data_IF_060629589792
#
_entry.id   IF_060629589792
#
_cell.length_a   1.000
_cell.length_b   1.000
_cell.length_c   1.000
_cell.angle_alpha   90.00
_cell.angle_beta   90.00
_cell.angle_gamma   90.00
#
_symmetry.space_group_name_H-M   'P 1'
#
loop_
_entity.id
_entity.type
_entity.pdbx_description
1 polymer ?
#
# COMPACT_ATOMS: atom_id res chain seq x y z
N UNK A 1 21.17 -1.11 -19.31
CA UNK A 1 20.60 -0.90 -18.69
C UNK A 1 19.17 -0.70 -19.42
N UNK A 2 18.28 -1.08 -18.69
CA UNK A 2 16.82 -0.67 -18.80
C UNK A 2 16.69 0.16 -17.61
N UNK A 3 15.68 1.28 -17.93
CA UNK A 3 15.21 1.68 -16.63
C UNK A 3 13.66 1.05 -16.83
N UNK A 4 13.08 0.87 -15.81
CA UNK A 4 11.55 0.44 -15.95
C UNK A 4 10.47 1.40 -15.19
N UNK A 5 11.14 1.92 -14.03
CA UNK A 5 10.53 2.54 -13.22
C UNK A 5 11.30 3.94 -12.74
N UNK A 6 10.97 4.73 -12.80
CA UNK A 6 10.97 6.69 -11.88
C UNK A 6 9.52 6.93 -11.60
N UNK A 7 9.89 7.19 -9.95
CA UNK A 7 8.84 7.34 -9.23
C UNK A 7 9.55 9.02 -8.72
N UNK A 8 8.34 9.55 -9.11
CA UNK A 8 8.50 11.24 -7.83
C UNK A 8 8.12 11.25 -6.43
N UNK A 9 8.83 11.15 -5.77
CA UNK A 9 8.59 11.07 -3.57
C UNK A 9 7.20 12.10 -3.99
N UNK A 10 5.74 11.42 -3.65
CA UNK A 10 4.51 12.36 -3.56
C UNK A 10 5.28 13.49 -2.08
N UNK A 11 6.07 13.46 -1.24
CA UNK A 11 6.66 14.51 -0.42
C UNK A 11 7.69 15.69 -0.58
N UNK A 12 8.25 15.20 -2.14
CA UNK A 12 9.40 16.08 -2.38
C UNK A 12 9.55 16.09 -3.96
N UNK A 13 8.85 16.52 -4.70
CA UNK A 13 8.88 17.04 -5.95
C UNK A 13 10.70 16.84 -6.90
N UNK A 14 11.83 16.96 -6.12
CA UNK A 14 13.46 16.77 -6.08
C UNK A 14 13.45 15.83 -6.29
N UNK A 15 12.68 15.15 -5.06
CA UNK A 15 13.22 13.85 -4.97
C UNK A 15 12.36 12.63 -5.86
N UNK A 16 13.51 11.63 -6.38
CA UNK A 16 13.37 10.80 -7.39
C UNK A 16 13.74 9.15 -6.69
N UNK A 17 13.00 8.65 -7.14
CA UNK A 17 13.57 7.06 -7.24
C UNK A 17 12.92 6.51 -8.33
N UNK A 18 14.54 5.70 -8.56
CA UNK A 18 14.86 4.81 -10.00
C UNK A 18 15.09 3.40 -9.49
N UNK A 19 14.22 2.50 -10.45
CA UNK A 19 14.33 1.06 -10.67
C UNK A 19 14.93 0.79 -12.15
N UNK A 20 15.96 -0.20 -12.41
CA UNK A 20 16.81 -0.38 -13.74
C UNK A 20 17.33 -2.24 -13.31
N UNK A 21 17.40 -2.18 -14.68
CA UNK A 21 17.75 -3.92 -14.83
C UNK A 21 18.57 -3.78 -16.01
N UNK A 22 19.40 -4.65 -15.89
CA UNK A 22 20.53 -5.23 -16.87
C UNK A 22 20.35 -7.32 -17.17
N UNK A 23 19.18 -7.60 -16.95
CA UNK A 23 19.24 -9.11 -17.17
C UNK A 23 19.33 -9.27 -18.41
N UNK A 24 18.69 -8.71 -19.30
CA UNK A 24 19.15 -8.80 -20.87
C UNK A 24 20.96 -9.16 -21.04
N UNK A 25 22.03 -8.79 -20.26
CA UNK A 25 23.19 -8.48 -20.09
C UNK A 25 23.28 -9.64 -19.50
N UNK A 26 22.90 -10.31 -19.04
CA UNK A 26 23.16 -12.05 -18.21
C UNK A 26 23.69 -11.18 -16.42
N UNK A 27 23.09 -9.88 -16.20
CA UNK A 27 23.54 -9.20 -15.07
C UNK A 27 22.15 -8.92 -14.05
N UNK A 28 21.99 -10.04 -13.07
CA UNK A 28 21.14 -10.16 -12.11
C UNK A 28 21.14 -9.25 -11.26
N UNK A 29 22.14 -8.17 -10.90
CA UNK A 29 21.94 -6.87 -9.43
C UNK A 29 20.81 -6.24 -9.58
N UNK A 30 20.75 -5.91 -8.74
CA UNK A 30 19.43 -5.03 -8.53
C UNK A 30 20.04 -3.79 -8.65
N UNK A 31 19.47 -2.91 -9.42
CA UNK A 31 19.72 -1.14 -9.61
C UNK A 31 18.85 -0.55 -9.04
N UNK A 32 18.88 -0.34 -7.89
CA UNK A 32 17.59 0.62 -6.72
C UNK A 32 18.79 2.34 -7.08
N UNK A 33 18.26 3.19 -7.40
CA UNK A 33 18.83 4.24 -6.98
C UNK A 33 17.37 5.35 -6.72
N UNK A 34 18.39 6.77 -5.77
CA UNK A 34 17.90 7.83 -5.30
C UNK A 34 18.16 8.82 -5.59
N UNK A 35 17.51 10.19 -6.32
CA UNK A 35 18.21 11.46 -6.39
C UNK A 35 17.11 12.10 -5.30
N UNK A 36 17.65 13.43 -4.79
CA UNK A 36 17.18 14.26 -3.90
C UNK A 36 17.65 15.97 -4.45
N UNK A 37 17.75 15.99 -5.86
CA UNK A 37 17.96 16.99 -6.27
C UNK A 37 17.84 17.01 -8.05
N UNK A 38 16.53 16.30 -8.79
CA UNK A 38 15.76 16.77 -9.11
C UNK A 38 16.05 15.87 -10.69
N UNK A 39 17.26 14.51 -10.09
CA UNK A 39 17.75 13.49 -11.00
C UNK A 39 19.05 14.23 -11.84
N UNK A 40 19.47 15.24 -11.00
CA UNK A 40 21.12 15.72 -11.55
C UNK A 40 22.40 14.69 -10.29
N UNK A 41 21.98 14.23 -9.65
CA UNK A 41 22.92 13.30 -9.23
C UNK A 41 21.78 12.03 -8.83
N UNK A 42 22.72 11.12 -8.65
CA UNK A 42 22.16 9.48 -8.18
C UNK A 42 22.88 8.63 -7.23
N UNK A 43 22.16 8.50 -5.93
CA UNK A 43 22.91 7.55 -5.01
C UNK A 43 22.33 5.97 -5.03
N UNK A 44 23.28 5.09 -4.98
CA UNK A 44 22.72 3.76 -4.85
C UNK A 44 21.75 3.24 -3.60
N UNK A 45 20.74 2.67 -3.47
CA UNK A 45 19.91 2.36 -2.15
C UNK A 45 19.57 0.94 -2.44
N UNK A 46 20.18 0.11 -2.78
CA UNK A 46 20.55 -1.40 -3.03
C UNK A 46 20.44 -1.70 -1.57
N UNK A 47 21.45 -0.94 -0.50
CA UNK A 47 21.61 -1.51 1.04
C UNK A 47 21.83 -3.03 1.36
N UNK A 48 21.36 -3.64 1.73
CA UNK A 48 20.81 -4.82 2.11
C UNK A 48 20.13 -5.58 1.37
N UNK A 49 19.46 -5.20 -0.15
CA UNK A 49 18.45 -5.96 -1.14
C UNK A 49 19.38 -7.44 -1.71
N UNK A 50 18.60 -8.33 -1.65
CA UNK A 50 19.51 -9.80 -2.30
C UNK A 50 20.03 -9.50 -3.76
N UNK A 51 21.44 -9.45 -3.85
CA UNK A 51 22.42 -9.58 -4.59
C UNK A 51 21.35 -10.14 -6.47
N UNK A 52 20.91 -11.03 -6.32
CA UNK A 52 20.60 -11.99 -7.42
C UNK A 52 18.93 -11.88 -7.94
N UNK A 53 18.38 -10.80 -7.11
CA UNK A 53 16.83 -10.03 -7.38
C UNK A 53 16.63 -8.83 -8.20
N UNK A 54 16.01 -9.03 -9.38
CA UNK A 54 15.96 -7.89 -10.08
C UNK A 54 14.82 -7.21 -9.55
N UNK A 55 15.15 -5.61 -9.68
CA UNK A 55 14.02 -4.91 -9.14
C UNK A 55 13.61 -4.42 -10.14
N UNK A 56 12.13 -4.28 -10.29
CA UNK A 56 11.52 -3.97 -11.91
C UNK A 56 10.86 -2.44 -11.16
N UNK A 57 10.21 -2.45 -10.13
CA UNK A 57 9.17 -1.26 -9.92
C UNK A 57 9.69 -0.70 -8.44
N UNK A 58 9.26 0.48 -8.29
CA UNK A 58 9.79 1.02 -7.06
C UNK A 58 8.55 2.42 -6.92
N UNK A 59 8.26 2.03 -5.68
CA UNK A 59 6.97 3.44 -5.29
C UNK A 59 6.96 3.55 -3.81
N UNK A 60 6.79 5.32 -3.37
CA UNK A 60 6.71 5.69 -2.05
C UNK A 60 5.31 5.76 -1.56
N UNK A 61 5.49 5.40 -0.30
CA UNK A 61 4.03 4.96 0.53
C UNK A 61 3.73 7.09 0.51
N UNK A 62 2.43 7.61 -0.17
CA UNK A 62 2.10 8.75 -0.11
C UNK A 62 2.09 9.52 1.47
N UNK A 63 1.76 8.61 2.34
CA UNK A 63 1.68 8.88 3.91
C UNK A 63 2.89 8.83 4.63
N UNK A 64 3.86 8.36 4.71
CA UNK A 64 4.96 7.81 5.00
C UNK A 64 6.31 8.29 4.35
N UNK A 65 7.14 9.04 4.55
CA UNK A 65 8.61 9.61 3.99
C UNK A 65 9.22 8.54 4.07
N UNK A 66 9.64 7.64 3.14
CA UNK A 66 11.03 6.89 2.87
C UNK A 66 10.18 5.42 3.81
N UNK A 67 9.12 5.08 3.50
CA UNK A 67 8.74 3.66 3.68
C UNK A 67 8.23 3.57 1.43
N UNK A 68 9.29 2.42 1.61
CA UNK A 68 9.54 2.26 -0.02
C UNK A 68 9.31 0.71 -0.06
N UNK A 69 8.47 0.44 -1.22
CA UNK A 69 8.17 -0.95 -1.53
C UNK A 69 8.53 -0.99 -2.82
N UNK A 70 9.47 -2.19 -3.77
CA UNK A 70 9.96 -3.08 -4.61
C UNK A 70 9.37 -4.14 -5.27
N UNK A 71 8.74 -3.75 -6.26
CA UNK A 71 8.65 -5.08 -7.30
C UNK A 71 9.36 -5.81 -7.79
N UNK A 72 10.07 -7.39 -7.49
CA UNK A 72 11.12 -7.86 -7.82
C UNK A 72 10.52 -8.71 -8.59
N UNK A 73 11.57 -10.21 -9.22
CA UNK A 73 10.79 -11.17 -10.04
C UNK A 73 10.46 -12.54 -9.26
N UNK A 74 10.80 -12.14 -7.90
CA UNK A 74 9.73 -13.41 -6.95
C UNK A 74 9.32 -12.44 -5.66
N UNK A 75 8.53 -10.93 -5.48
CA UNK A 75 7.84 -10.48 -4.68
C UNK A 75 8.02 -9.27 -4.42
N UNK A 76 7.89 -8.75 -3.67
CA UNK A 76 7.80 -7.60 -3.27
C UNK A 76 8.68 -7.68 -2.19
N UNK A 77 9.74 -6.58 -2.16
CA UNK A 77 10.46 -6.04 -0.91
C UNK A 77 9.82 -4.76 -0.03
N UNK A 78 10.05 -4.50 0.71
CA UNK A 78 9.80 -3.10 1.67
C UNK A 78 10.71 -2.67 2.39
N UNK A 79 11.27 -1.19 2.12
CA UNK A 79 12.55 -0.61 3.15
C UNK A 79 11.48 0.26 3.83
N UNK A 80 11.42 0.45 5.36
CA UNK A 80 11.05 1.74 6.04
C UNK A 80 12.06 2.65 6.58
N UNK A 81 13.31 3.10 5.56
CA UNK A 81 14.59 3.34 6.21
C UNK A 81 15.13 4.14 5.10
N UNK A 82 13.85 4.28 4.27
CA UNK A 82 14.52 5.21 2.75
C UNK A 82 15.72 4.06 1.79
N UNK A 83 15.95 2.82 2.00
CA UNK A 83 16.65 2.46 1.24
C UNK A 83 17.59 1.72 1.71
N UNK A 84 17.83 2.00 3.30
CA UNK A 84 18.95 1.69 3.89
C UNK A 84 18.98 -0.14 3.95
N UNK A 85 17.67 -0.65 4.38
CA UNK A 85 17.49 -1.91 4.63
C UNK A 85 16.38 -2.62 3.84
N UNK A 86 16.04 -3.75 3.78
CA UNK A 86 15.35 -4.68 2.55
C UNK A 86 14.86 -5.58 3.13
N UNK A 87 13.25 -5.78 3.15
CA UNK A 87 13.08 -6.77 3.83
C UNK A 87 12.21 -7.27 2.77
N UNK A 88 11.63 -8.77 2.22
CA UNK A 88 10.90 -8.99 1.70
C UNK A 88 9.51 -9.49 2.50
N UNK A 89 8.05 -8.97 1.64
CA UNK A 89 7.26 -9.20 2.33
C UNK A 89 6.84 -10.20 2.08
N UNK A 90 6.71 -11.38 3.12
CA UNK A 90 6.53 -12.60 2.97
C UNK A 90 4.61 -12.51 3.71
N UNK A 91 4.23 -13.58 3.01
CA UNK A 91 2.72 -13.89 3.38
C UNK A 91 2.17 -14.96 2.11
N UNK A 92 0.52 -14.89 2.29
CA UNK A 92 0.03 -15.91 0.96
C UNK A 92 0.37 -15.44 -0.20
N UNK A 93 1.21 -14.14 -0.45
CA UNK A 93 2.02 -13.45 -1.61
C UNK A 93 2.78 -14.80 -2.73
N UNK A 94 2.39 -14.99 -3.87
CA UNK A 94 3.30 -16.45 -5.03
C UNK A 94 4.75 -15.77 -5.24
N UNK A 95 5.18 -16.58 -5.41
CA UNK A 95 6.55 -16.18 -6.40
C UNK A 95 6.44 -16.11 -7.86
N UNK A 96 6.22 -14.56 -8.25
CA UNK A 96 5.92 -13.90 -9.27
C UNK A 96 6.72 -12.84 -9.71
N UNK A 97 6.45 -12.44 -10.66
CA UNK A 97 7.30 -10.80 -10.88
C UNK A 97 6.11 -10.00 -10.78
N UNK A 98 6.37 -8.70 -10.56
CA UNK A 98 5.90 -7.73 -9.93
C UNK A 98 6.61 -6.88 -10.57
N UNK A 99 5.35 -6.63 -12.20
CA UNK A 99 5.49 -5.30 -12.86
C UNK A 99 5.00 -3.78 -12.30
N UNK A 100 3.93 -3.48 -11.73
CA UNK A 100 3.50 -2.31 -11.27
C UNK A 100 3.31 -2.80 -9.83
N UNK A 101 2.80 -1.73 -9.15
CA UNK A 101 2.31 -1.52 -7.73
C UNK A 101 1.47 0.10 -7.63
N UNK A 102 0.75 0.12 -7.28
CA UNK A 102 0.28 1.13 -6.55
C UNK A 102 -0.42 1.39 -4.91
N UNK A 103 0.15 2.47 -4.51
CA UNK A 103 -0.80 2.55 -3.45
C UNK A 103 -2.17 2.97 -2.84
N UNK A 104 -3.06 3.05 -2.84
CA UNK A 104 -4.52 3.89 -2.76
C UNK A 104 -5.09 3.74 -1.24
N UNK A 105 -5.11 4.73 -1.10
CA UNK A 105 -5.47 4.94 0.23
C UNK A 105 -4.64 4.44 1.39
N UNK A 106 -5.00 3.20 1.72
CA UNK A 106 -4.51 2.50 3.12
C UNK A 106 -3.97 0.56 1.99
N UNK A 107 -4.29 0.85 0.88
CA UNK A 107 -4.16 -0.43 -0.11
C UNK A 107 -2.59 -0.55 -0.39
N UNK A 108 -1.83 -1.33 -0.98
CA UNK A 108 -1.78 -1.60 -1.76
C UNK A 108 -1.46 -2.86 -3.05
N UNK A 109 -1.78 -2.16 -3.95
CA UNK A 109 -2.22 -2.81 -5.00
C UNK A 109 -1.07 -2.89 -6.45
N UNK A 110 -0.99 -4.42 -6.50
CA UNK A 110 -0.12 -5.05 -7.00
C UNK A 110 -0.49 -5.75 -8.06
N UNK A 111 0.39 -5.64 -9.46
CA UNK A 111 -0.05 -6.08 -10.86
C UNK A 111 1.08 -7.26 -10.91
N UNK A 112 1.09 -8.26 -11.28
CA UNK A 112 2.02 -9.34 -11.50
C UNK A 112 1.82 -9.81 -12.73
N UNK A 113 2.93 -10.68 -13.10
CA UNK A 113 3.06 -11.28 -14.34
C UNK A 113 2.47 -12.52 -14.42
N UNK A 114 1.18 -12.75 -15.08
CA UNK A 114 0.70 -14.05 -14.89
C UNK A 114 -0.03 -14.80 -13.65
N UNK A 115 -0.22 -14.06 -12.68
CA UNK A 115 -0.68 -14.53 -11.27
C UNK A 115 -1.99 -13.36 -10.85
N UNK A 116 -2.36 -12.26 -12.28
CA UNK A 116 -3.53 -11.73 -11.88
C UNK A 116 -3.20 -10.32 -10.58
N UNK A 117 -3.97 -9.24 -10.38
CA UNK A 117 -3.67 -8.58 -9.35
C UNK A 117 -3.92 -8.99 -8.26
N UNK A 118 -3.22 -8.63 -7.02
CA UNK A 118 -3.19 -8.87 -5.30
C UNK A 118 -3.27 -7.05 -4.98
N UNK A 119 -4.06 -7.82 -4.30
CA UNK A 119 -3.97 -5.97 -3.04
C UNK A 119 -3.63 -6.86 -1.57
N UNK A 120 -3.06 -6.31 -0.80
CA UNK A 120 -2.43 -6.00 0.37
C UNK A 120 -3.11 -5.04 0.97
N UNK A 121 -4.27 -5.33 2.36
CA UNK A 121 -5.20 -4.25 2.66
C UNK A 121 -4.73 -4.03 3.86
N UNK A 122 -4.61 -2.73 4.07
CA UNK A 122 -4.29 -2.27 5.04
C UNK A 122 -3.18 -2.01 5.81
N UNK A 123 -1.91 -1.13 4.76
CA UNK A 123 -0.32 -0.79 4.69
C UNK A 123 -0.48 -0.35 6.60
N UNK A 124 -1.35 0.29 6.81
CA UNK A 124 -1.39 1.14 8.05
C UNK A 124 -0.35 0.90 9.16
N UNK A 125 -0.29 -0.50 9.69
CA UNK A 125 0.58 -1.27 10.34
C UNK A 125 2.27 -1.16 9.85
N UNK A 126 2.56 -1.25 8.70
CA UNK A 126 3.81 -0.77 8.22
C UNK A 126 4.05 0.66 8.65
N UNK A 127 3.34 1.18 8.53
CA UNK A 127 3.61 2.63 8.42
C UNK A 127 3.86 3.24 9.93
N UNK A 128 3.09 2.41 10.76
CA UNK A 128 3.40 2.28 12.36
C UNK A 128 4.67 1.96 12.75
N UNK A 129 5.29 0.51 11.73
CA UNK A 129 6.31 -0.03 12.41
C UNK A 129 7.79 0.89 11.86
N UNK A 130 7.40 1.23 10.36
CA UNK A 130 8.71 2.71 9.76
C UNK A 130 8.23 3.41 11.11
N UNK A 131 7.56 3.80 11.73
CA UNK A 131 8.18 5.14 12.83
C UNK A 131 8.60 4.97 14.02
N UNK A 132 8.66 3.30 14.13
CA UNK A 132 9.91 3.30 15.44
C UNK A 132 10.87 3.37 15.46
N UNK A 133 11.89 4.39 16.15
CA UNK A 133 13.00 4.38 16.18
C UNK A 133 13.83 3.22 16.17
N UNK A 134 15.38 2.94 15.21
CA UNK A 134 15.80 1.58 15.81
C UNK A 134 16.70 2.31 16.58
N UNK A 135 16.15 1.96 17.99
CA UNK A 135 17.31 1.68 19.07
C UNK A 135 18.12 0.59 19.05
N UNK A 136 18.98 0.75 19.16
CA UNK A 136 20.19 -0.30 20.00
C UNK A 136 19.90 -0.03 21.23
N UNK A 137 18.68 -0.41 21.73
CA UNK A 137 18.74 -0.60 23.31
C UNK A 137 19.08 -1.89 23.82
N UNK A 138 20.20 -1.83 24.47
CA UNK A 138 20.78 -3.30 24.88
C UNK A 138 20.07 -3.80 26.15
N UNK A 139 18.82 -3.53 26.27
CA UNK A 139 17.89 -3.44 27.62
C UNK A 139 16.84 -4.50 26.47
N UNK A 140 17.78 -5.75 26.72
CA UNK A 140 16.38 -6.94 26.69
C UNK A 140 15.03 -7.28 27.20
N UNK A 141 14.07 -5.93 27.23
CA UNK A 141 13.21 -6.06 27.42
C UNK A 141 11.84 -5.89 25.83
N UNK A 142 11.95 -7.16 25.42
CA UNK A 142 10.77 -7.30 24.36
C UNK A 142 9.98 -6.42 24.49
N UNK A 143 9.95 -4.92 24.09
CA UNK A 143 8.94 -4.14 23.77
C UNK A 143 7.81 -4.59 22.85
N UNK A 144 6.68 -4.80 23.39
CA UNK A 144 5.50 -5.47 22.82
C UNK A 144 5.05 -4.01 22.20
N UNK A 145 4.55 -4.11 21.08
CA UNK A 145 3.95 -2.60 20.38
C UNK A 145 2.64 -3.19 20.29
N UNK A 146 1.19 -2.85 20.56
CA UNK A 146 0.35 -3.14 19.55
C UNK A 146 -0.15 -1.69 19.29
N UNK A 147 -0.41 -2.43 17.62
CA UNK A 147 -0.69 -1.50 16.47
C UNK A 147 -2.16 -0.61 16.94
N UNK A 148 -2.35 0.25 17.23
CA UNK A 148 -3.59 0.83 17.15
C UNK A 148 -4.52 0.23 15.88
N UNK A 149 -5.61 -0.11 15.91
CA UNK A 149 -6.51 -0.90 14.33
C UNK A 149 -6.69 0.69 14.05
N UNK A 150 -6.93 0.78 12.37
CA UNK A 150 -7.65 1.60 11.41
C UNK A 150 -8.93 2.33 11.81
N UNK A 151 -9.56 3.49 11.63
CA UNK A 151 -10.96 4.11 12.49
C UNK A 151 -11.85 3.05 11.15
N UNK A 152 -12.49 2.30 12.22
CA UNK A 152 -13.66 1.27 11.16
C UNK A 152 -15.17 1.51 11.43
N UNK A 153 -15.99 1.76 10.81
CA UNK A 153 -17.02 2.01 11.13
C UNK A 153 -18.04 1.05 11.68
N UNK A 154 -18.45 1.45 12.93
CA UNK A 154 -19.58 -0.01 13.56
C UNK A 154 -20.69 0.74 12.80
N UNK A 155 -21.21 -0.59 12.51
CA UNK A 155 -22.69 -0.64 12.03
C UNK A 155 -23.11 -1.14 12.72
N UNK A 156 -24.38 -1.63 12.97
CA UNK A 156 -25.25 -2.82 14.26
C UNK A 156 -26.78 -3.10 12.93
N UNK A 157 -26.49 -4.58 12.82
CA UNK A 157 -27.37 -5.13 12.13
C UNK A 157 -28.54 -5.47 12.72
N UNK A 158 -29.75 -4.28 12.73
CA UNK A 158 -31.33 -4.21 13.15
C UNK A 158 -31.84 -4.98 12.24
N UNK A 159 -32.19 -6.14 12.64
CA UNK A 159 -33.09 -7.11 11.96
C UNK A 159 -34.40 -6.34 12.19
N UNK A 160 -34.90 -5.49 12.70
CA UNK A 160 -36.03 -5.13 13.27
C UNK A 160 -36.99 -3.83 12.54
N UNK A 161 -35.62 -2.51 12.13
CA UNK A 161 -36.26 -1.95 11.62
C UNK A 161 -35.43 -0.51 10.65
N UNK A 162 -35.91 -0.81 9.65
CA UNK A 162 -35.27 0.88 9.05
C UNK A 162 -36.71 1.63 9.35
N UNK A 163 -37.41 1.53 10.56
CA UNK A 163 -38.75 2.26 11.13
C UNK A 163 -37.83 4.01 11.38
N UNK A 164 -37.09 3.86 11.89
CA UNK A 164 -36.25 5.17 12.66
C UNK A 164 -34.92 5.90 12.29
N UNK A 165 -34.49 5.90 10.87
CA UNK A 165 -33.42 6.38 10.16
C UNK A 165 -33.34 7.82 11.32
N UNK A 166 -32.10 7.56 12.36
CA UNK A 166 -31.43 9.05 12.42
C UNK A 166 -31.43 9.75 11.11
N UNK A 167 -31.16 11.40 11.39
CA UNK A 167 -30.58 12.45 10.63
C UNK A 167 -28.91 11.61 10.09
N UNK A 168 -29.07 12.02 8.79
CA UNK A 168 -27.41 11.50 8.31
C UNK A 168 -27.18 10.40 6.90
N UNK A 169 -26.26 9.76 7.11
CA UNK A 169 -26.29 8.71 6.21
C UNK A 169 -26.23 7.36 6.70
N UNK A 170 -27.45 6.70 6.11
CA UNK A 170 -27.79 5.17 6.55
C UNK A 170 -27.26 4.54 5.79
N UNK A 171 -26.68 3.40 6.28
CA UNK A 171 -26.28 2.15 5.39
C UNK A 171 -27.02 0.95 5.61
N UNK A 172 -27.62 0.36 4.81
CA UNK A 172 -28.16 -1.16 4.88
C UNK A 172 -27.78 -1.99 3.90
N UNK A 173 -27.70 -3.00 4.50
CA UNK A 173 -27.53 -4.25 3.44
C UNK A 173 -28.71 -4.88 3.35
N UNK A 174 -29.05 -5.25 2.03
CA UNK A 174 -30.51 -6.08 1.72
C UNK A 174 -30.16 -7.37 2.09
N UNK A 175 -31.00 -7.95 2.71
CA UNK A 175 -30.51 -9.41 3.11
C UNK A 175 -31.21 -10.36 1.80
N UNK A 176 -30.09 -11.45 1.60
CA UNK A 176 -29.89 -12.02 0.44
C UNK A 176 -29.44 -11.27 -1.23
N UNK A 177 -29.34 -10.05 -1.23
CA UNK A 177 -28.64 -9.26 -2.27
C UNK A 177 -26.93 -9.00 -1.85
N UNK A 178 -26.50 -9.14 -3.06
CA UNK A 178 -25.11 -8.36 -3.18
C UNK A 178 -25.23 -7.21 -3.23
N UNK A 179 -25.13 -6.20 -2.23
CA UNK A 179 -25.18 -4.90 -2.17
C UNK A 179 -25.40 -4.11 -0.63
N UNK A 180 -24.88 -3.26 -0.60
CA UNK A 180 -25.21 -1.99 0.65
C UNK A 180 -25.40 -0.86 -0.34
N UNK A 181 -26.45 -0.48 0.29
CA UNK A 181 -27.11 0.76 -0.42
C UNK A 181 -27.09 2.00 0.78
N UNK A 182 -27.05 3.30 0.50
CA UNK A 182 -27.20 4.57 1.53
C UNK A 182 -28.14 5.35 0.99
N UNK A 183 -29.13 5.30 1.89
CA UNK A 183 -30.02 6.59 1.89
C UNK A 183 -29.36 7.40 2.61
N UNK A 184 -29.93 9.18 2.11
CA UNK A 184 -29.78 10.55 2.49
C UNK A 184 -30.98 11.34 1.86
N UNK A 185 -30.93 12.19 2.28
CA UNK A 185 -32.07 13.40 2.14
C UNK A 185 -31.08 13.86 1.47
N UNK A 186 -31.39 15.21 0.30
CA UNK A 186 -30.91 15.80 -0.79
C UNK A 186 -31.52 17.39 0.33
N UNK A 187 -31.04 18.61 -0.03
CA UNK A 187 -31.35 19.71 0.50
C UNK A 187 -32.78 19.83 0.57
N UNK A 188 -33.22 19.77 -0.45
CA UNK A 188 -35.00 19.42 -0.62
C UNK A 188 -36.06 18.99 0.68
N UNK A 189 -35.31 17.87 1.22
CA UNK A 189 -35.92 16.61 1.78
C UNK A 189 -36.34 15.46 1.06
N UNK A 190 -35.84 15.08 -0.15
CA UNK A 190 -36.16 13.92 -0.90
C UNK A 190 -35.33 12.99 -0.30
N UNK A 191 -35.63 12.19 -0.02
CA UNK A 191 -34.72 10.71 0.08
C UNK A 191 -34.76 10.10 -1.39
N UNK A 192 -33.10 9.94 -1.16
CA UNK A 192 -32.50 9.08 -2.60
C UNK A 192 -31.59 7.90 -1.84
N UNK A 193 -31.68 6.97 -2.69
CA UNK A 193 -31.06 5.83 -2.33
C UNK A 193 -29.85 5.72 -3.52
N UNK A 194 -28.60 5.08 -3.05
CA UNK A 194 -27.25 4.80 -3.96
C UNK A 194 -26.96 3.96 -3.77
N UNK A 195 -26.15 2.80 -4.78
CA UNK A 195 -26.21 1.55 -4.43
C UNK A 195 -24.79 1.74 -4.26
N UNK A 196 -23.85 1.03 -3.24
CA UNK A 196 -22.43 1.68 -3.34
C UNK A 196 -21.59 0.59 -4.65
N UNK A 197 -22.20 -0.53 -4.62
CA UNK A 197 -21.07 -1.61 -5.27
C UNK A 197 -21.00 -1.77 -7.09
N UNK A 198 -21.42 -0.18 -6.86
CA UNK A 198 -20.84 -0.23 -8.64
C UNK A 198 -19.78 1.05 -8.35
N UNK A 199 -18.63 0.16 -8.49
CA UNK A 199 -17.18 0.55 -8.55
C UNK A 199 -16.75 1.13 -7.37
N UNK A 200 -16.93 1.08 -6.50
CA UNK A 200 -16.37 1.40 -4.80
C UNK A 200 -16.52 0.44 -4.14
N UNK A 201 -15.76 0.22 -3.67
CA UNK A 201 -15.42 -1.14 -2.04
C UNK A 201 -16.11 -0.19 -0.82
N UNK A 202 -17.25 -1.35 -0.75
CA UNK A 202 -18.19 -0.99 0.37
C UNK A 202 -17.00 -0.38 1.35
N UNK A 203 -16.61 0.11 2.76
CA UNK A 203 -15.86 0.49 3.88
C UNK A 203 -15.91 -0.84 4.17
N UNK A 204 -15.18 -1.47 4.63
CA UNK A 204 -15.44 -2.98 5.31
C UNK A 204 -15.38 -2.68 6.60
N UNK A 205 -16.41 -3.29 7.44
CA UNK A 205 -16.73 -2.99 8.72
C UNK A 205 -15.80 -4.33 9.45
#
# INVERSE_FOLDING_TARGET
AYIYCIEISPHNPETLYLSATRYKLNDYSPYLYKSTNGGQNWECINGDYPENEISRVIREDPATPGLLFVGSETGIFISTNDGKNWQKLDGNFPVVPVYDMKIKQDDLVVGTHGRSFWILDDITPLRQFSSIPSKKEKDNVGTCKLFPPKDTYRFTLNWSVNFFLGEGKNYSTAFGLPGTFYEAKNPEGEKYSRNLDIGENPPQG
#
